data_IF_277246293899
#
_entry.id   IF_277246293899
#
_cell.length_a   1.000
_cell.length_b   1.000
_cell.length_c   1.000
_cell.angle_alpha   90.00
_cell.angle_beta   90.00
_cell.angle_gamma   90.00
#
_symmetry.space_group_name_H-M   'P 1'
#
loop_
_entity.id
_entity.type
_entity.pdbx_description
1 polymer ?
#
# COMPACT_ATOMS: atom_id res chain seq x y z
N UNK A 1 -9.94 -14.32 -20.92
CA UNK A 1 -10.67 -12.98 -20.97
C UNK A 1 -10.55 -12.20 -19.48
N UNK A 2 -11.35 -12.02 -18.29
CA UNK A 2 -11.70 -11.24 -17.61
C UNK A 2 -10.18 -11.40 -16.12
N UNK A 3 -9.32 -12.62 -16.96
CA UNK A 3 -7.79 -12.91 -15.92
C UNK A 3 -6.75 -12.63 -16.82
N UNK A 4 -7.25 -11.78 -18.30
CA UNK A 4 -5.98 -11.16 -18.91
C UNK A 4 -5.77 -9.94 -18.27
N UNK A 5 -6.50 -9.11 -18.17
CA UNK A 5 -6.73 -7.97 -17.97
C UNK A 5 -6.14 -7.78 -16.09
N UNK A 6 -6.94 -9.18 -15.54
CA UNK A 6 -6.60 -9.68 -14.23
C UNK A 6 -5.59 -10.26 -13.84
N UNK A 7 -4.58 -10.62 -15.26
CA UNK A 7 -3.95 -11.26 -15.71
C UNK A 7 -2.56 -10.47 -16.06
N UNK A 8 -2.04 -9.17 -16.47
CA UNK A 8 -1.49 -7.99 -16.57
C UNK A 8 -1.35 -7.38 -15.33
N UNK A 9 -2.63 -6.51 -14.82
CA UNK A 9 -3.05 -6.39 -13.62
C UNK A 9 -2.14 -7.11 -12.56
N UNK A 10 -2.98 -8.72 -12.42
CA UNK A 10 -2.73 -9.66 -11.89
C UNK A 10 -1.26 -10.42 -11.64
N UNK A 11 -0.51 -10.00 -13.21
CA UNK A 11 1.46 -10.34 -12.87
C UNK A 11 1.67 -9.22 -11.94
N UNK A 12 1.21 -8.02 -12.53
CA UNK A 12 1.44 -6.64 -11.13
C UNK A 12 0.76 -7.13 -9.36
N UNK A 13 -0.07 -8.22 -9.30
CA UNK A 13 -0.60 -8.51 -8.21
C UNK A 13 0.17 -9.84 -7.78
N UNK A 14 0.48 -11.02 -8.70
CA UNK A 14 0.59 -11.78 -8.51
C UNK A 14 2.37 -12.10 -8.01
N UNK A 15 3.18 -10.91 -8.54
CA UNK A 15 4.34 -10.46 -7.86
C UNK A 15 4.39 -10.65 -6.25
N UNK A 16 3.22 -9.61 -6.00
CA UNK A 16 2.66 -9.76 -4.52
C UNK A 16 2.29 -10.82 -3.76
N UNK A 17 2.24 -11.98 -4.19
CA UNK A 17 1.93 -13.26 -3.59
C UNK A 17 3.34 -14.09 -3.69
N UNK A 18 4.46 -14.02 -4.08
CA UNK A 18 5.42 -15.10 -4.10
C UNK A 18 6.76 -14.44 -2.92
N UNK A 19 6.29 -13.42 -2.18
CA UNK A 19 7.23 -13.30 -1.17
C UNK A 19 6.49 -13.47 0.14
N UNK A 20 5.41 -13.83 0.47
CA UNK A 20 4.27 -14.18 0.94
C UNK A 20 3.92 -15.88 1.79
N UNK A 21 5.02 -17.08 1.61
CA UNK A 21 4.78 -18.06 2.08
C UNK A 21 6.53 -18.79 2.58
N UNK A 22 6.97 -18.60 3.19
CA UNK A 22 8.53 -19.20 3.71
C UNK A 22 7.32 -20.07 4.47
N UNK A 23 8.20 -21.64 4.38
CA UNK A 23 7.45 -22.57 5.29
C UNK A 23 7.76 -21.78 6.79
N UNK A 24 6.94 -22.04 7.43
CA UNK A 24 7.45 -22.37 9.19
C UNK A 24 8.43 -23.36 9.39
N UNK A 25 9.61 -22.66 10.21
CA UNK A 25 10.69 -23.81 10.67
C UNK A 25 9.66 -24.47 11.78
N UNK A 26 9.38 -25.91 11.70
CA UNK A 26 9.45 -26.64 12.63
C UNK A 26 11.07 -27.16 13.14
N UNK A 27 11.05 -27.50 14.43
CA UNK A 27 12.37 -27.88 15.16
C UNK A 27 13.03 -28.65 15.03
N UNK A 28 14.36 -29.75 15.07
CA UNK A 28 14.81 -30.30 15.91
C UNK A 28 16.28 -30.07 15.81
N UNK A 29 16.86 -30.15 17.26
CA UNK A 29 17.90 -30.14 17.10
C UNK A 29 19.39 -30.89 17.28
N UNK A 30 20.57 -30.72 17.85
CA UNK A 30 21.62 -31.35 18.26
C UNK A 30 22.30 -31.56 17.06
N UNK A 31 23.72 -31.29 17.12
CA UNK A 31 24.73 -31.63 17.09
C UNK A 31 26.37 -30.20 17.18
N UNK A 32 27.01 -30.06 18.40
CA UNK A 32 28.26 -29.01 18.33
C UNK A 32 29.24 -30.06 17.27
N UNK A 33 30.08 -29.06 16.73
CA UNK A 33 31.56 -29.19 16.12
C UNK A 33 32.08 -28.01 15.96
N UNK A 34 33.35 -28.19 16.38
CA UNK A 34 34.33 -26.80 16.57
C UNK A 34 35.07 -26.49 16.24
N UNK A 35 35.90 -25.30 15.75
CA UNK A 35 37.47 -24.73 15.55
C UNK A 35 37.56 -25.17 13.47
N UNK A 36 37.77 -24.29 12.67
CA UNK A 36 39.31 -23.24 12.75
C UNK A 36 39.13 -21.78 12.46
N UNK A 37 39.71 -21.26 13.14
CA UNK A 37 40.23 -19.62 13.00
C UNK A 37 41.06 -19.49 11.87
N UNK A 38 41.05 -18.87 10.77
CA UNK A 38 41.96 -18.56 9.93
C UNK A 38 42.02 -16.99 9.48
N UNK A 39 42.87 -15.82 9.73
CA UNK A 39 43.44 -14.99 9.54
C UNK A 39 43.95 -15.13 8.69
N UNK A 40 44.04 -14.55 7.65
CA UNK A 40 44.90 -13.90 6.80
C UNK A 40 44.51 -12.32 6.26
N UNK A 41 45.03 -11.27 6.18
CA UNK A 41 45.70 -10.11 5.57
C UNK A 41 44.44 -9.05 4.67
N UNK A 42 44.32 -8.40 5.41
CA UNK A 42 44.05 -6.77 4.78
C UNK A 42 45.12 -6.90 3.29
N UNK A 43 44.45 -6.90 1.90
CA UNK A 43 45.12 -6.18 1.00
C UNK A 43 44.25 -4.80 0.44
N UNK A 44 44.59 -3.77 1.00
CA UNK A 44 44.51 -2.13 0.76
C UNK A 44 44.51 -2.17 -0.77
N UNK A 45 43.03 -2.20 -1.55
CA UNK A 45 43.18 -1.59 -3.06
C UNK A 45 42.27 -0.45 -2.80
N UNK A 46 43.01 0.53 -2.70
CA UNK A 46 42.47 1.62 -3.39
C UNK A 46 42.94 1.82 -4.69
N UNK A 47 41.16 2.20 -5.31
CA UNK A 47 41.24 2.89 -6.49
C UNK A 47 40.24 1.91 -7.62
N UNK A 48 39.29 3.18 -6.98
CA UNK A 48 38.12 3.19 -8.10
C UNK A 48 36.88 4.10 -7.57
N UNK A 49 37.26 5.53 -7.10
CA UNK A 49 36.08 6.40 -6.47
C UNK A 49 36.76 7.39 -7.85
N UNK A 50 35.74 7.23 -8.58
CA UNK A 50 35.72 8.47 -9.99
C UNK A 50 34.35 7.86 -10.82
N UNK A 51 33.49 7.02 -10.88
CA UNK A 51 32.10 6.14 -11.79
C UNK A 51 30.80 6.32 -10.20
N UNK A 52 31.38 6.86 -9.19
CA UNK A 52 30.01 6.36 -8.47
C UNK A 52 29.31 7.06 -8.56
N UNK A 53 29.87 8.91 -8.54
CA UNK A 53 29.08 10.44 -8.42
C UNK A 53 28.35 10.59 -9.66
N UNK A 54 28.66 10.48 -11.01
CA UNK A 54 27.82 10.72 -11.95
C UNK A 54 26.85 9.73 -11.93
N UNK A 55 26.67 8.40 -11.94
CA UNK A 55 25.60 7.41 -11.61
C UNK A 55 24.30 7.56 -10.63
N UNK A 56 25.14 8.02 -9.90
CA UNK A 56 23.96 9.09 -8.64
C UNK A 56 23.07 10.32 -8.80
N UNK A 57 24.01 11.21 -8.94
CA UNK A 57 23.34 12.08 -9.76
C UNK A 57 22.54 11.95 -11.04
N UNK A 58 22.68 10.99 -11.73
CA UNK A 58 22.39 10.53 -12.90
C UNK A 58 20.07 10.15 -12.12
N UNK A 59 20.86 8.45 -11.22
CA UNK A 59 19.37 8.28 -10.78
C UNK A 59 18.90 9.35 -10.04
N UNK A 60 19.13 10.04 -9.23
CA UNK A 60 18.69 11.38 -8.51
C UNK A 60 17.52 12.05 -9.44
N UNK A 61 18.30 12.11 -10.48
CA UNK A 61 17.39 13.06 -11.33
C UNK A 61 16.47 12.44 -12.34
N UNK A 62 16.51 11.19 -12.48
CA UNK A 62 15.30 10.56 -12.67
C UNK A 62 14.20 9.72 -11.91
N UNK A 63 14.47 9.91 -10.92
CA UNK A 63 13.83 9.63 -9.33
C UNK A 63 13.20 10.95 -9.25
N UNK A 64 13.44 12.30 -9.27
CA UNK A 64 12.87 13.36 -9.31
C UNK A 64 11.97 13.86 -10.57
N UNK A 65 12.57 13.39 -11.57
CA UNK A 65 11.70 13.64 -12.63
C UNK A 65 10.25 12.87 -12.51
N UNK A 66 10.33 11.82 -12.28
CA UNK A 66 9.30 11.21 -11.68
C UNK A 66 8.41 11.17 -10.85
N UNK A 67 8.84 11.72 -9.57
CA UNK A 67 8.22 11.97 -8.40
C UNK A 67 7.46 13.52 -8.49
N UNK A 68 8.34 14.24 -9.86
CA UNK A 68 7.21 15.34 -10.59
C UNK A 68 5.92 15.22 -10.93
N UNK A 69 6.43 14.01 -12.01
CA UNK A 69 5.13 13.99 -12.90
C UNK A 69 3.95 12.94 -12.13
N UNK A 70 4.32 11.73 -11.19
CA UNK A 70 3.63 11.38 -10.16
C UNK A 70 3.00 13.26 -9.41
N UNK A 71 3.62 13.76 -8.73
CA UNK A 71 2.80 15.15 -8.41
C UNK A 71 1.66 15.62 -8.95
N UNK A 72 2.41 15.84 -10.19
CA UNK A 72 1.34 16.50 -11.47
C UNK A 72 0.26 15.72 -12.30
N UNK A 73 -0.14 14.59 -11.23
CA UNK A 73 -0.90 13.37 -12.03
C UNK A 73 -0.31 13.40 -13.90
N UNK A 74 0.78 13.81 -13.78
CA UNK A 74 1.13 13.27 -15.39
C UNK A 74 1.42 12.07 -16.06
N UNK A 75 -0.21 11.45 -16.08
CA UNK A 75 -0.12 9.92 -16.06
C UNK A 75 0.70 9.41 -17.44
N UNK A 76 0.94 10.12 -18.56
CA UNK A 76 1.48 9.67 -19.96
C UNK A 76 3.04 9.76 -19.42
N UNK A 77 3.56 10.51 -18.73
CA UNK A 77 4.61 10.66 -18.18
C UNK A 77 5.09 9.28 -17.57
N UNK A 78 4.61 9.27 -16.18
CA UNK A 78 4.75 8.23 -15.50
C UNK A 78 4.55 7.09 -16.16
N UNK A 79 3.53 6.76 -17.11
CA UNK A 79 3.84 5.17 -17.82
C UNK A 79 4.73 4.98 -19.01
N UNK A 80 5.46 6.20 -19.79
CA UNK A 80 6.50 5.92 -20.59
C UNK A 80 7.65 5.64 -19.38
N UNK A 81 7.82 6.06 -18.29
CA UNK A 81 8.84 6.70 -17.28
C UNK A 81 9.11 4.90 -16.93
N UNK A 82 7.91 3.97 -16.56
CA UNK A 82 7.81 2.74 -16.72
C UNK A 82 7.51 1.49 -17.24
N UNK A 83 7.19 2.14 -18.28
CA UNK A 83 6.59 0.74 -19.42
C UNK A 83 7.48 0.55 -20.48
N UNK A 84 7.96 -0.36 -21.10
CA UNK A 84 8.69 -0.46 -22.28
C UNK A 84 7.98 -0.03 -23.92
N UNK A 85 9.16 0.24 -24.68
CA UNK A 85 8.31 0.87 -25.99
C UNK A 85 7.58 -0.22 -26.46
N UNK A 86 6.36 0.40 -27.18
CA UNK A 86 5.54 -0.34 -28.27
C UNK A 86 4.31 -1.01 -26.89
N UNK A 87 4.47 -1.15 -25.97
CA UNK A 87 3.41 -1.71 -24.91
C UNK A 87 2.05 -1.35 -25.19
N UNK A 88 1.82 0.06 -25.76
CA UNK A 88 0.66 1.11 -25.78
C UNK A 88 -0.25 -0.19 -27.26
N UNK A 89 0.40 -0.40 -27.73
CA UNK A 89 -0.07 -1.76 -28.93
C UNK A 89 -0.19 -2.93 -28.24
N UNK A 90 -0.10 -3.51 -27.58
CA UNK A 90 -0.37 -4.09 -26.84
C UNK A 90 -1.62 -4.20 -25.75
N UNK A 91 -2.24 -2.86 -24.95
CA UNK A 91 -2.92 -2.79 -24.26
C UNK A 91 -4.32 -2.02 -24.94
N UNK A 92 -4.11 -1.67 -25.97
CA UNK A 92 -5.05 -1.21 -27.15
C UNK A 92 -5.73 -2.68 -28.19
N UNK A 93 -4.52 -3.43 -28.21
CA UNK A 93 -5.64 -4.42 -29.17
C UNK A 93 -6.01 -5.20 -28.18
N UNK A 94 -5.57 -5.70 -26.76
CA UNK A 94 -6.42 -6.35 -25.40
C UNK A 94 -7.57 -5.66 -25.44
N UNK A 95 -7.50 -4.30 -25.17
CA UNK A 95 -9.05 -3.50 -25.06
C UNK A 95 -9.77 -3.74 -26.49
N UNK A 96 -9.52 -3.93 -27.18
CA UNK A 96 -10.20 -4.20 -28.80
C UNK A 96 -10.47 -5.81 -28.83
N UNK A 97 -9.94 -6.64 -28.04
CA UNK A 97 -10.22 -8.06 -27.98
C UNK A 97 -11.67 -8.04 -26.90
N UNK A 98 -11.52 -7.64 -26.05
CA UNK A 98 -12.38 -7.12 -24.82
C UNK A 98 -13.71 -6.70 -25.07
N UNK A 99 -13.43 -5.10 -25.87
CA UNK A 99 -14.60 -4.31 -26.18
C UNK A 99 -15.46 -4.23 -27.09
N UNK A 100 -15.16 -6.14 -27.98
CA UNK A 100 -15.35 -5.88 -29.52
C UNK A 100 -17.07 -6.31 -29.69
N UNK A 101 -17.46 -5.83 -28.24
CA UNK A 101 -19.28 -5.99 -27.69
C UNK A 101 -19.80 -4.73 -27.33
N UNK A 102 -19.15 -3.77 -26.85
CA UNK A 102 -19.78 -2.57 -26.10
C UNK A 102 -19.15 -1.03 -27.17
N UNK A 103 -18.44 -1.51 -28.62
CA UNK A 103 -18.27 -0.44 -29.34
C UNK A 103 -17.57 1.27 -28.97
N UNK A 104 -17.28 1.11 -27.91
CA UNK A 104 -16.65 2.30 -27.35
C UNK A 104 -15.24 2.28 -27.42
N UNK A 105 -14.99 3.50 -28.18
CA UNK A 105 -13.49 3.52 -28.71
C UNK A 105 -13.16 4.24 -27.34
N UNK A 106 -12.00 3.64 -26.52
CA UNK A 106 -11.43 4.07 -25.31
C UNK A 106 -10.48 4.77 -25.55
N UNK A 107 -10.02 5.85 -25.46
CA UNK A 107 -9.27 6.98 -25.49
C UNK A 107 -7.82 6.21 -24.82
N UNK A 108 -6.53 6.75 -25.54
CA UNK A 108 -5.01 6.60 -25.34
C UNK A 108 -4.78 7.18 -23.96
N UNK A 109 -4.99 7.99 -23.43
CA UNK A 109 -5.37 8.84 -21.95
C UNK A 109 -6.14 8.19 -21.10
N UNK A 110 -7.68 7.60 -21.56
CA UNK A 110 -8.42 7.13 -20.63
C UNK A 110 -7.51 5.74 -20.10
N UNK A 111 -6.89 4.90 -20.88
CA UNK A 111 -6.34 3.43 -20.70
C UNK A 111 -5.05 3.68 -20.11
N UNK A 112 -4.28 5.01 -20.02
CA UNK A 112 -3.25 5.42 -19.38
C UNK A 112 -3.39 5.51 -18.27
N UNK A 113 -4.40 6.25 -17.84
CA UNK A 113 -5.07 6.83 -16.48
C UNK A 113 -5.21 5.78 -15.95
N UNK A 114 -6.25 5.07 -16.25
CA UNK A 114 -6.90 3.85 -15.91
C UNK A 114 -5.72 2.62 -14.96
N UNK A 115 -4.88 2.48 -16.28
CA UNK A 115 -3.61 1.71 -15.98
C UNK A 115 -2.66 2.57 -14.57
N UNK A 116 -2.51 3.38 -14.67
CA UNK A 116 -1.60 4.11 -13.90
C UNK A 116 -1.77 4.77 -11.84
N UNK A 117 -4.03 4.47 -12.21
CA UNK A 117 -4.42 5.17 -11.59
C UNK A 117 -3.85 4.60 -10.16
N UNK A 118 -3.38 2.98 -10.21
CA UNK A 118 -3.28 2.38 -8.81
C UNK A 118 -1.84 2.69 -8.00
N UNK A 119 -1.16 3.51 -8.82
CA UNK A 119 0.35 3.95 -8.61
C UNK A 119 -0.15 5.24 -7.36
N UNK A 120 -1.00 6.01 -7.86
CA UNK A 120 -1.31 7.36 -7.14
C UNK A 120 -2.14 7.36 -5.87
N UNK A 121 -1.79 7.60 -5.17
CA UNK A 121 -2.09 8.26 -3.59
C UNK A 121 -2.67 9.39 -3.71
N UNK A 122 -3.16 9.69 -2.61
CA UNK A 122 -4.10 10.57 -2.63
C UNK A 122 -3.33 11.99 -2.09
N UNK A 123 -2.35 11.83 -1.64
CA UNK A 123 -1.32 12.73 -1.28
C UNK A 123 -0.14 13.26 -2.51
N UNK A 124 0.20 14.44 -2.83
CA UNK A 124 1.72 14.70 -3.45
C UNK A 124 2.91 14.26 -2.41
N UNK A 125 3.92 14.19 -2.92
CA UNK A 125 4.91 13.58 -2.15
C UNK A 125 6.64 14.24 -2.38
N UNK A 126 6.97 15.09 -1.37
CA UNK A 126 8.46 15.80 -1.52
C UNK A 126 9.72 14.97 -1.47
N UNK A 127 10.55 14.66 -2.47
CA UNK A 127 11.66 13.92 -2.61
C UNK A 127 12.63 14.95 -1.67
N UNK A 128 13.00 14.23 -0.43
CA UNK A 128 14.16 14.68 0.35
C UNK A 128 15.98 14.54 -0.67
N UNK A 129 16.16 12.80 -0.36
CA UNK A 129 17.52 12.63 -0.88
C UNK A 129 17.49 11.50 -1.48
N UNK A 130 17.96 10.71 -1.80
CA UNK A 130 18.80 9.17 -1.68
C UNK A 130 19.50 8.77 -0.76
N UNK A 131 18.76 7.61 -0.24
CA UNK A 131 19.77 7.26 0.95
C UNK A 131 20.37 6.24 0.73
N UNK A 132 20.42 5.50 -0.45
CA UNK A 132 21.25 3.90 -0.91
C UNK A 132 20.53 3.75 -1.86
N UNK A 133 21.59 3.13 -3.07
CA UNK A 133 21.69 2.76 -4.23
C UNK A 133 22.33 1.07 -4.19
N UNK A 134 21.67 0.25 -4.52
CA UNK A 134 22.06 -0.84 -4.49
C UNK A 134 22.00 -2.11 -5.57
N UNK A 135 22.99 -2.43 -6.08
CA UNK A 135 22.59 -3.56 -7.05
C UNK A 135 21.82 -4.23 -6.77
N UNK A 136 20.37 -4.73 -7.78
CA UNK A 136 19.57 -5.93 -7.45
C UNK A 136 20.26 -7.43 -6.59
N UNK A 137 19.95 -8.46 -5.96
CA UNK A 137 20.78 -9.58 -5.99
C UNK A 137 19.67 -10.47 -7.33
N UNK A 138 20.39 -11.69 -7.48
CA UNK A 138 20.33 -12.67 -8.27
C UNK A 138 18.27 -13.01 -8.41
N UNK A 139 17.94 -12.19 -7.31
CA UNK A 139 16.35 -13.04 -6.96
C UNK A 139 15.47 -12.15 -7.51
N UNK A 140 15.67 -10.65 -7.16
CA UNK A 140 15.12 -9.77 -7.36
C UNK A 140 15.31 -9.33 -8.72
N UNK A 141 16.70 -9.56 -9.58
CA UNK A 141 17.17 -9.52 -10.91
C UNK A 141 16.17 -10.52 -11.58
N UNK A 142 15.88 -11.77 -11.03
CA UNK A 142 15.22 -12.65 -11.91
C UNK A 142 13.61 -12.38 -11.79
N UNK A 143 12.93 -11.42 -10.70
CA UNK A 143 11.95 -11.49 -10.56
C UNK A 143 11.17 -10.23 -11.66
N UNK A 144 12.50 -9.05 -11.76
CA UNK A 144 12.31 -8.37 -12.55
C UNK A 144 12.02 -8.26 -14.14
N UNK A 145 13.06 -9.56 -14.33
CA UNK A 145 13.76 -10.23 -15.67
C UNK A 145 12.17 -10.65 -16.08
N UNK A 146 11.18 -11.33 -15.19
CA UNK A 146 9.93 -12.17 -15.39
C UNK A 146 8.74 -11.02 -15.57
N UNK A 147 9.08 -9.95 -15.12
CA UNK A 147 8.27 -8.99 -15.21
C UNK A 147 7.60 -8.20 -16.31
N UNK A 148 9.45 -7.69 -16.96
CA UNK A 148 9.72 -7.00 -18.17
C UNK A 148 9.69 -7.63 -18.93
N UNK A 149 9.81 -9.39 -18.58
CA UNK A 149 10.13 -9.90 -19.93
C UNK A 149 8.53 -10.88 -20.47
N UNK A 150 7.74 -10.58 -19.89
CA UNK A 150 6.33 -10.58 -20.52
C UNK A 150 5.58 -9.39 -21.12
N UNK A 151 6.33 -8.30 -20.49
CA UNK A 151 5.70 -7.89 -21.52
C UNK A 151 6.55 -7.22 -22.62
N UNK A 152 7.86 -7.53 -23.14
CA UNK A 152 8.59 -7.55 -24.12
C UNK A 152 7.95 -8.96 -24.94
N UNK A 153 7.63 -9.62 -24.37
CA UNK A 153 6.58 -11.04 -25.14
C UNK A 153 5.78 -10.92 -25.94
N UNK A 154 4.77 -9.54 -25.03
CA UNK A 154 3.38 -9.23 -25.78
C UNK A 154 3.87 -8.36 -26.75
N UNK A 155 4.88 -7.63 -26.55
CA UNK A 155 5.26 -6.43 -27.96
C UNK A 155 5.43 -7.05 -28.99
N UNK A 156 6.28 -8.21 -28.84
CA UNK A 156 7.02 -8.99 -29.79
C UNK A 156 6.03 -9.90 -30.87
N UNK A 157 5.16 -10.60 -29.65
CA UNK A 157 4.10 -11.51 -30.08
C UNK A 157 2.67 -10.85 -31.12
N UNK A 158 2.22 -9.56 -30.28
CA UNK A 158 1.11 -9.49 -30.70
C UNK A 158 1.92 -8.70 -32.25
N UNK A 159 3.04 -7.98 -32.12
CA UNK A 159 3.94 -7.45 -33.45
C UNK A 159 3.64 -8.67 -34.93
N UNK A 160 3.89 -9.81 -34.64
CA UNK A 160 3.99 -10.72 -35.26
C UNK A 160 2.46 -11.29 -35.82
N UNK A 161 2.17 -11.39 -34.75
CA UNK A 161 0.70 -11.81 -34.82
C UNK A 161 -0.83 -11.40 -34.82
N UNK A 162 -0.26 -10.08 -35.02
CA UNK A 162 -1.62 -9.21 -34.87
C UNK A 162 -3.29 -9.05 -35.81
N UNK A 163 -3.01 -10.16 -37.20
CA UNK A 163 -4.21 -10.65 -37.91
C UNK A 163 -4.79 -11.99 -37.45
N UNK A 164 -3.61 -12.66 -36.75
CA UNK A 164 -4.38 -14.50 -36.52
C UNK A 164 -5.07 -13.66 -34.87
N UNK A 165 -4.67 -12.92 -34.14
CA UNK A 165 -4.74 -12.61 -32.74
C UNK A 165 -6.45 -11.85 -32.92
N UNK A 166 -6.63 -10.94 -34.09
CA UNK A 166 -7.77 -10.48 -34.22
C UNK A 166 -8.95 -11.42 -34.64
N UNK A 167 -8.57 -12.86 -35.09
CA UNK A 167 -9.61 -14.14 -35.80
C UNK A 167 -9.65 -14.89 -34.45
N UNK A 168 -8.50 -15.18 -34.10
CA UNK A 168 -8.66 -16.29 -32.83
C UNK A 168 -8.05 -15.38 -31.45
N UNK A 169 -8.70 -14.99 -30.72
CA UNK A 169 -7.94 -13.64 -29.48
C UNK A 169 -7.77 -14.92 -28.23
N UNK A 170 -8.20 -16.00 -28.68
CA UNK A 170 -7.71 -17.34 -27.07
C UNK A 170 -6.00 -17.80 -27.60
N UNK A 171 -5.39 -17.51 -28.89
CA UNK A 171 -4.31 -17.11 -29.25
C UNK A 171 -3.46 -17.19 -28.41
N UNK A 172 -3.59 -15.82 -27.43
CA UNK A 172 -2.37 -15.18 -26.91
C UNK A 172 -2.59 -15.84 -26.02
N UNK A 173 -3.05 -16.27 -24.86
CA UNK A 173 -3.51 -16.75 -23.65
C UNK A 173 -3.13 -18.08 -23.91
N UNK A 174 -3.28 -18.96 -24.91
CA UNK A 174 -2.76 -20.09 -25.50
C UNK A 174 -0.79 -20.29 -25.45
N UNK A 175 -0.52 -19.05 -25.72
CA UNK A 175 1.17 -19.45 -26.56
C UNK A 175 1.83 -18.53 -24.82
N UNK A 176 1.15 -17.77 -24.17
CA UNK A 176 1.47 -17.22 -22.99
C UNK A 176 1.22 -18.62 -22.26
N UNK A 177 0.74 -19.29 -22.32
CA UNK A 177 0.42 -20.84 -21.27
C UNK A 177 1.39 -21.78 -21.62
N UNK A 178 2.35 -21.50 -22.66
CA UNK A 178 3.31 -22.23 -22.92
C UNK A 178 4.67 -22.15 -22.47
N UNK A 179 4.71 -21.48 -21.75
CA UNK A 179 5.87 -19.84 -21.53
C UNK A 179 6.25 -20.25 -19.89
N UNK A 180 7.74 -20.90 -19.66
CA UNK A 180 7.92 -21.07 -18.62
C UNK A 180 8.80 -19.78 -17.85
N UNK A 181 8.53 -20.00 -16.46
CA UNK A 181 8.99 -18.29 -15.91
C UNK A 181 10.68 -17.68 -16.68
N UNK A 182 11.47 -18.76 -17.02
CA UNK A 182 12.73 -18.49 -17.10
C UNK A 182 12.31 -18.24 -18.99
N UNK A 183 11.64 -18.79 -19.62
CA UNK A 183 11.54 -18.76 -20.98
C UNK A 183 11.31 -17.27 -20.57
N UNK A 184 10.01 -16.16 -19.88
CA UNK A 184 9.63 -15.24 -20.15
C UNK A 184 10.90 -14.21 -19.48
N UNK A 185 11.56 -14.67 -18.91
CA UNK A 185 12.76 -14.10 -17.92
C UNK A 185 13.90 -13.34 -19.39
N UNK A 186 14.06 -14.81 -19.82
CA UNK A 186 15.07 -14.56 -21.18
C UNK A 186 14.29 -13.34 -22.09
N UNK A 187 13.26 -12.69 -22.10
CA UNK A 187 12.78 -11.59 -23.28
C UNK A 187 13.16 -10.36 -22.56
N UNK A 188 13.26 -10.49 -21.52
CA UNK A 188 13.45 -8.85 -20.58
C UNK A 188 14.28 -8.16 -21.01
N UNK A 189 15.54 -8.67 -21.67
CA UNK A 189 16.90 -7.68 -22.44
C UNK A 189 17.25 -6.48 -21.34
N UNK A 190 17.04 -6.86 -19.82
CA UNK A 190 17.59 -5.67 -18.43
C UNK A 190 18.77 -6.72 -18.73
N UNK A 191 19.81 -5.23 -18.66
CA UNK A 191 21.28 -5.31 -18.93
C UNK A 191 21.85 -5.02 -17.09
N UNK A 192 21.44 -3.92 -16.51
CA UNK A 192 21.36 -3.45 -15.01
C UNK A 192 19.84 -3.37 -14.59
N UNK A 193 20.24 -3.27 -13.15
CA UNK A 193 18.90 -2.82 -12.52
C UNK A 193 19.63 -2.43 -10.72
N UNK A 194 18.89 -1.40 -10.27
CA UNK A 194 19.15 -0.70 -8.95
C UNK A 194 18.01 -0.79 -8.29
N UNK A 195 18.09 -1.31 -6.86
CA UNK A 195 17.44 -0.98 -5.91
C UNK A 195 17.63 0.86 -4.92
N UNK A 196 17.18 1.30 -5.42
CA UNK A 196 16.75 3.30 -4.71
C UNK A 196 15.94 2.76 -3.71
N UNK A 197 16.77 3.36 -2.40
CA UNK A 197 15.54 3.83 -1.46
C UNK A 197 15.94 4.98 -0.99
N UNK A 198 15.04 6.01 -0.39
CA UNK A 198 14.45 7.62 -0.75
C UNK A 198 14.22 7.91 0.25
N UNK A 199 14.47 9.38 1.19
CA UNK A 199 13.86 10.30 1.88
C UNK A 199 12.49 10.33 1.24
N UNK A 200 11.01 10.47 1.17
CA UNK A 200 10.09 11.32 0.96
C UNK A 200 9.49 11.74 2.43
N UNK A 201 8.48 13.05 2.05
CA UNK A 201 7.79 13.39 2.72
C UNK A 201 6.77 13.56 2.35
N UNK A 202 5.03 13.21 2.94
CA UNK A 202 4.08 14.28 2.00
C UNK A 202 4.17 15.65 2.49
N UNK A 203 3.47 16.24 1.51
CA UNK A 203 3.03 17.60 1.48
C UNK A 203 2.02 18.07 1.85
N UNK A 204 1.42 17.28 2.68
CA UNK A 204 -0.12 17.84 3.84
C UNK A 204 0.19 17.93 5.39
N UNK A 205 1.73 16.67 5.42
CA UNK A 205 1.60 16.39 6.83
C UNK A 205 2.63 16.62 7.43
N UNK A 206 4.02 16.68 6.45
CA UNK A 206 5.41 16.25 6.64
C UNK A 206 6.33 15.36 7.08
N UNK A 207 4.83 14.51 7.06
CA UNK A 207 5.95 13.10 7.55
C UNK A 207 6.47 12.54 6.65
N UNK A 208 7.46 12.07 7.33
CA UNK A 208 9.00 11.31 6.42
C UNK A 208 8.96 10.10 6.46
N UNK A 209 9.12 9.21 5.34
CA UNK A 209 9.33 8.00 5.33
C UNK A 209 10.08 7.44 4.06
N UNK A 210 10.55 6.26 4.36
CA UNK A 210 11.78 5.73 3.37
C UNK A 210 10.48 5.12 1.92
N UNK A 211 11.00 5.64 0.82
CA UNK A 211 10.59 4.93 -0.17
C UNK A 211 11.40 4.09 -0.92
N UNK A 212 10.80 3.07 -1.93
CA UNK A 212 11.79 2.20 -2.13
C UNK A 212 11.24 1.73 -3.96
N UNK A 213 12.31 1.65 -4.87
CA UNK A 213 12.26 1.48 -6.21
C UNK A 213 13.03 0.99 -6.96
N UNK A 214 12.58 0.60 -8.35
CA UNK A 214 13.61 -0.21 -8.99
C UNK A 214 14.12 0.45 -10.49
N UNK A 215 15.58 1.09 -10.29
CA UNK A 215 15.78 1.33 -11.60
C UNK A 215 16.33 0.45 -12.75
N UNK A 216 16.01 -0.07 -13.73
CA UNK A 216 15.72 -0.97 -14.65
C UNK A 216 16.87 -0.48 -16.02
N UNK A 217 17.00 -1.06 -16.37
CA UNK A 217 17.85 -0.88 -18.23
C UNK A 217 17.81 -1.64 -18.82
N UNK A 218 16.48 -0.86 -19.04
CA UNK A 218 15.34 -1.69 -20.09
C UNK A 218 15.75 -1.48 -21.28
N UNK A 219 16.24 -2.35 -22.98
CA UNK A 219 16.71 -1.85 -24.14
C UNK A 219 17.87 -0.79 -23.98
N UNK A 220 18.34 -0.73 -23.19
CA UNK A 220 19.31 0.73 -23.36
C UNK A 220 18.48 1.96 -22.46
N UNK A 221 17.60 1.65 -22.41
CA UNK A 221 16.91 3.02 -21.57
C UNK A 221 16.88 2.62 -20.01
N UNK A 222 16.42 3.63 -19.23
CA UNK A 222 16.14 3.06 -18.15
C UNK A 222 14.43 3.48 -17.49
N UNK A 223 14.15 2.33 -16.78
CA UNK A 223 12.63 2.49 -16.68
C UNK A 223 12.61 2.53 -15.09
N UNK A 224 11.05 2.96 -14.85
CA UNK A 224 11.04 2.23 -13.34
C UNK A 224 10.44 1.62 -12.67
N UNK A 225 10.01 0.60 -12.22
CA UNK A 225 9.27 -0.21 -11.72
C UNK A 225 8.73 0.46 -10.07
N UNK A 226 7.57 0.36 -9.65
CA UNK A 226 7.80 1.00 -8.25
C UNK A 226 6.92 0.51 -7.37
N UNK A 227 7.03 -1.31 -7.38
CA UNK A 227 6.54 -2.22 -6.54
C UNK A 227 6.47 -1.80 -5.22
N UNK A 228 7.40 -1.03 -4.50
CA UNK A 228 7.97 -0.48 -3.16
C UNK A 228 7.51 0.62 -3.12
N UNK A 229 7.33 1.79 -4.26
CA UNK A 229 7.66 2.82 -4.61
C UNK A 229 6.46 3.98 -3.35
N UNK A 230 5.56 3.60 -3.13
CA UNK A 230 4.66 4.38 -2.27
C UNK A 230 3.87 3.17 -1.89
N UNK A 231 4.21 2.62 -0.47
CA UNK A 231 3.01 2.38 0.34
C UNK A 231 3.25 0.87 0.94
N UNK A 232 4.16 -0.04 1.13
CA UNK A 232 4.52 -0.93 1.56
C UNK A 232 4.10 -0.28 3.25
N UNK A 233 4.54 1.12 3.55
CA UNK A 233 4.62 1.05 4.77
C UNK A 233 3.26 1.72 5.35
N UNK A 234 2.48 2.18 4.28
CA UNK A 234 1.24 3.00 4.68
C UNK A 234 0.42 2.36 5.07
N UNK A 235 0.41 1.13 4.28
CA UNK A 235 -0.45 -0.08 4.58
C UNK A 235 0.26 -1.00 6.27
N UNK A 236 0.87 -0.92 6.25
CA UNK A 236 1.80 -1.80 7.69
C UNK A 236 1.43 -0.92 8.54
N UNK A 237 1.06 0.50 8.28
CA UNK A 237 1.18 1.70 9.71
C UNK A 237 -0.20 2.03 10.19
N UNK A 238 -1.09 1.91 9.33
CA UNK A 238 -2.25 1.88 9.20
C UNK A 238 -3.06 0.58 9.95
N UNK A 239 -2.20 -0.52 9.68
CA UNK A 239 -2.66 -2.13 10.18
C UNK A 239 -1.59 -1.68 11.92
N UNK A 240 -0.56 -0.96 12.02
CA UNK A 240 -0.36 -1.06 13.39
C UNK A 240 -1.00 -0.27 14.14
N UNK A 241 -1.59 0.52 13.46
CA UNK A 241 -2.24 1.51 14.57
C UNK A 241 -4.14 0.92 15.11
N UNK A 242 -4.68 0.34 13.74
CA UNK A 242 -5.43 -0.53 14.35
C UNK A 242 -5.83 -1.38 15.17
N UNK A 243 -4.49 -1.57 14.88
CA UNK A 243 -4.74 -2.50 16.37
C UNK A 243 -5.50 -1.98 18.04
N UNK A 244 -4.48 -1.05 18.25
CA UNK A 244 -5.09 -0.19 19.44
C UNK A 244 -6.34 0.11 19.23
N UNK A 245 -6.56 0.80 18.33
CA UNK A 245 -8.14 1.61 17.97
C UNK A 245 -9.40 0.72 17.77
N UNK A 246 -8.58 -0.87 17.48
CA UNK A 246 -10.13 -2.07 17.65
C UNK A 246 -10.27 -2.81 18.93
N UNK A 247 -8.88 -3.01 19.61
CA UNK A 247 -8.77 -3.16 21.14
C UNK A 247 -9.39 -1.98 22.09
N UNK A 248 -9.16 -0.88 21.90
CA UNK A 248 -10.08 0.37 22.70
C UNK A 248 -11.39 -0.40 22.29
N UNK A 249 -11.91 -0.42 21.26
CA UNK A 249 -13.41 -0.46 20.67
C UNK A 249 -13.87 -1.77 21.32
N UNK A 250 -12.76 -2.69 21.34
CA UNK A 250 -13.66 -4.37 21.92
C UNK A 250 -13.52 -4.46 23.87
N UNK A 251 -12.36 -3.40 24.41
CA UNK A 251 -12.48 -3.35 25.88
C UNK A 251 -13.68 -2.40 25.93
N UNK A 252 -14.19 -1.17 25.00
CA UNK A 252 -15.36 -0.44 25.36
C UNK A 252 -16.64 -1.51 25.24
N UNK A 253 -16.40 -2.17 23.98
CA UNK A 253 -17.95 -3.46 24.32
C UNK A 253 -17.83 -3.72 25.48
N UNK A 254 -16.81 -4.80 25.51
CA UNK A 254 -16.91 -5.68 26.87
C UNK A 254 -17.02 -4.91 28.07
N UNK A 255 -16.63 -4.03 28.39
CA UNK A 255 -17.48 -2.84 29.77
C UNK A 255 -18.53 -2.51 29.62
N UNK A 256 -18.95 -2.09 28.52
CA UNK A 256 -20.15 -1.82 27.92
C UNK A 256 -21.37 -3.55 28.49
N UNK A 257 -20.98 -4.35 28.17
CA UNK A 257 -22.07 -5.61 28.44
C UNK A 257 -21.58 -6.14 30.11
N UNK A 258 -20.55 -5.80 30.72
CA UNK A 258 -20.60 -6.18 31.89
C UNK A 258 -21.65 -5.14 32.79
N UNK A 259 -21.69 -3.72 32.64
CA UNK A 259 -22.45 -2.75 32.94
C UNK A 259 -24.06 -3.16 32.81
N UNK A 260 -23.93 -3.25 31.59
CA UNK A 260 -25.58 -4.16 31.45
C UNK A 260 -25.84 -5.05 32.31
N UNK A 261 -25.29 -6.29 32.45
CA UNK A 261 -25.24 -7.65 33.23
C UNK A 261 -25.30 -6.68 34.73
N UNK A 262 -24.70 -5.97 35.28
CA UNK A 262 -24.77 -5.68 36.65
C UNK A 262 -26.02 -4.84 36.78
N UNK A 263 -26.58 -4.59 35.25
CA UNK A 263 -28.09 -3.87 35.52
C UNK A 263 -27.92 -2.10 35.78
N UNK A 264 -26.38 -1.83 35.27
CA UNK A 264 -26.18 -0.10 35.41
C UNK A 264 -26.68 0.75 33.94
N UNK A 265 -27.20 -0.41 33.08
CA UNK A 265 -27.63 -0.16 31.65
C UNK A 265 -28.98 0.19 31.53
N UNK A 266 -29.75 1.30 31.78
CA UNK A 266 -30.94 0.75 31.41
C UNK A 266 -31.32 0.72 29.97
N UNK A 267 -33.14 0.04 29.71
CA UNK A 267 -33.20 -0.32 28.24
C UNK A 267 -33.34 1.06 27.64
N UNK A 268 -33.00 1.31 26.67
CA UNK A 268 -33.24 2.40 25.90
C UNK A 268 -32.13 2.85 24.65
N UNK A 269 -32.46 3.53 23.68
CA UNK A 269 -31.18 3.81 22.95
C UNK A 269 -30.84 4.96 23.19
N UNK A 270 -29.03 4.71 22.54
CA UNK A 270 -28.23 6.09 23.08
C UNK A 270 -27.36 6.29 22.26
N UNK A 271 -26.59 7.30 21.89
CA UNK A 271 -25.18 7.62 21.01
C UNK A 271 -24.42 8.80 21.53
N UNK A 272 -23.53 8.33 22.24
CA UNK A 272 -22.82 9.81 22.72
C UNK A 272 -21.18 9.33 22.60
N UNK A 273 -20.29 10.85 22.58
CA UNK A 273 -19.11 10.33 22.57
C UNK A 273 -18.58 10.49 23.73
N UNK A 274 -17.49 9.34 24.07
CA UNK A 274 -16.68 9.17 25.42
C UNK A 274 -15.32 9.30 24.88
N UNK A 275 -14.15 10.37 25.15
CA UNK A 275 -13.26 10.69 24.68
C UNK A 275 -12.13 10.68 26.40
N UNK A 276 -10.86 10.11 25.98
CA UNK A 276 -9.71 10.55 27.12
C UNK A 276 -9.82 11.73 27.64
N UNK A 277 -10.02 12.85 26.56
CA UNK A 277 -10.25 13.97 27.27
C UNK A 277 -12.19 14.40 27.57
N UNK A 278 -12.36 14.80 29.01
CA UNK A 278 -13.79 14.77 29.11
C UNK A 278 -14.17 16.15 29.06
N UNK A 279 -13.75 16.83 28.67
CA UNK A 279 -13.77 18.09 28.42
C UNK A 279 -14.54 17.87 26.45
N UNK A 280 -14.14 16.89 25.92
CA UNK A 280 -14.46 16.73 24.36
C UNK A 280 -15.79 15.37 24.80
N UNK A 281 -16.25 14.92 25.74
CA UNK A 281 -16.72 14.18 26.29
C UNK A 281 -18.91 15.29 25.78
N UNK A 282 -19.13 14.12 24.80
CA UNK A 282 -20.36 14.56 23.93
C UNK A 282 -21.69 14.10 24.46
N UNK A 283 -22.86 14.24 24.74
CA UNK A 283 -24.44 13.80 24.72
C UNK A 283 -24.28 12.41 25.88
N UNK A 284 -23.47 12.76 26.77
CA UNK A 284 -23.35 11.66 27.59
C UNK A 284 -24.63 11.47 28.63
N UNK A 285 -25.74 10.33 28.77
CA UNK A 285 -26.57 10.33 29.60
C UNK A 285 -26.32 10.91 31.12
N UNK A 286 -27.34 11.01 31.83
CA UNK A 286 -27.00 11.27 33.05
C UNK A 286 -26.90 10.33 34.19
N UNK A 287 -27.44 9.16 33.18
CA UNK A 287 -27.66 7.61 33.97
C UNK A 287 -26.26 7.35 34.28
N UNK A 288 -25.33 7.83 32.72
CA UNK A 288 -24.11 6.86 32.50
C UNK A 288 -23.13 7.25 33.21
N UNK A 289 -22.13 6.23 34.17
CA UNK A 289 -21.05 6.37 34.88
C UNK A 289 -20.05 6.33 33.86
N UNK A 290 -19.73 7.23 33.56
CA UNK A 290 -18.13 7.43 32.96
C UNK A 290 -16.91 7.15 33.45
N UNK A 291 -16.74 7.29 34.84
CA UNK A 291 -15.66 6.73 35.33
C UNK A 291 -15.61 4.90 35.56
N UNK A 292 -17.09 4.39 35.59
CA UNK A 292 -17.00 3.22 36.07
C UNK A 292 -16.62 2.54 34.53
N UNK A 293 -17.51 2.95 33.56
CA UNK A 293 -17.20 2.90 32.32
C UNK A 293 -16.08 2.62 31.98
N UNK A 294 -14.55 3.71 32.35
CA UNK A 294 -13.34 4.15 32.07
C UNK A 294 -12.72 2.86 32.72
N UNK A 295 -12.72 2.98 33.81
CA UNK A 295 -12.42 1.84 35.02
C UNK A 295 -12.00 0.30 34.48
N UNK A 296 -13.54 -0.16 33.76
CA UNK A 296 -14.20 -1.08 33.48
C UNK A 296 -13.16 -1.87 31.85
N UNK A 297 -12.80 -0.13 30.94
CA UNK A 297 -12.23 -0.61 29.74
C UNK A 297 -10.82 -0.98 30.12
N UNK A 298 -10.30 0.48 30.67
CA UNK A 298 -8.56 -0.06 31.63
C UNK A 298 -8.36 -1.51 31.73
N UNK A 299 -9.57 -2.36 32.14
CA UNK A 299 -9.05 -3.89 32.75
C UNK A 299 -8.78 -4.69 31.97
N UNK A 300 -9.15 -4.28 29.98
CA UNK A 300 -8.77 -5.03 28.76
C UNK A 300 -8.31 -4.35 28.14
N UNK A 301 -7.54 -2.56 28.33
CA UNK A 301 -6.85 -2.00 27.51
C UNK A 301 -5.87 -1.27 28.27
N UNK A 302 -4.94 -1.85 29.10
CA UNK A 302 -4.18 -1.01 30.04
C UNK A 302 -3.75 0.58 30.12
N UNK A 303 -3.27 0.57 28.61
CA UNK A 303 -2.80 1.64 28.61
C UNK A 303 -4.04 3.15 27.78
N UNK A 304 -4.92 3.05 28.61
CA UNK A 304 -6.30 3.50 27.90
C UNK A 304 -5.99 5.13 28.37
N UNK A 305 -5.61 5.40 29.59
CA UNK A 305 -5.13 6.78 30.02
C UNK A 305 -4.25 7.06 29.58
N UNK A 306 -3.06 6.49 29.52
CA UNK A 306 -1.68 7.14 28.24
C UNK A 306 -1.76 7.57 27.22
N UNK A 307 -2.93 7.73 26.34
CA UNK A 307 -3.18 7.68 25.05
C UNK A 307 -4.39 8.38 25.15
N UNK A 308 -4.60 9.42 23.34
CA UNK A 308 -5.25 10.12 23.34
C UNK A 308 -6.10 9.25 22.46
N UNK A 309 -7.69 9.41 22.50
CA UNK A 309 -8.54 8.67 21.51
C UNK A 309 -10.04 9.47 22.31
N UNK A 310 -10.90 9.07 21.07
CA UNK A 310 -12.46 9.11 20.86
C UNK A 310 -13.32 8.12 20.56
N UNK A 311 -14.22 7.73 21.23
CA UNK A 311 -15.55 6.85 20.72
C UNK A 311 -16.74 7.20 21.17
N UNK A 312 -17.35 6.78 18.97
CA UNK A 312 -19.00 6.91 19.28
C UNK A 312 -19.67 6.28 19.58
N UNK A 313 -20.38 5.63 20.88
CA UNK A 313 -21.09 4.30 21.31
C UNK A 313 -22.29 4.46 21.24
N UNK A 314 -22.96 4.01 20.09
CA UNK A 314 -24.26 3.64 20.09
C UNK A 314 -24.82 2.65 20.84
N UNK A 315 -26.13 2.63 20.95
CA UNK A 315 -26.35 0.65 21.99
C UNK A 315 -25.60 0.18 21.97
N UNK A 316 -24.38 0.70 23.01
CA UNK A 316 -23.31 -0.50 23.07
C UNK A 316 -22.16 -0.89 22.23
N UNK A 317 -22.68 -0.11 20.91
CA UNK A 317 -21.80 -0.46 19.84
C UNK A 317 -20.93 0.59 20.14
N UNK A 318 -19.87 0.29 19.94
CA UNK A 318 -18.22 1.55 19.44
C UNK A 318 -18.50 1.50 17.55
N UNK A 319 -19.27 2.74 17.83
CA UNK A 319 -19.35 2.89 15.78
C UNK A 319 -18.29 3.37 15.56
N UNK A 320 -17.37 4.11 15.92
CA UNK A 320 -16.08 4.62 15.49
C UNK A 320 -14.76 4.99 16.98
N UNK A 321 -14.02 4.59 16.43
CA UNK A 321 -13.06 4.76 17.85
C UNK A 321 -11.78 5.43 17.24
N UNK A 322 -11.35 6.47 17.05
CA UNK A 322 -10.15 7.72 16.58
C UNK A 322 -9.18 7.03 17.95
N UNK A 323 -7.85 7.16 17.14
CA UNK A 323 -6.74 6.65 18.94
C UNK A 323 -5.64 7.53 17.58
N UNK A 324 -4.68 8.30 19.13
CA UNK A 324 -4.01 8.85 18.72
C UNK A 324 -2.36 8.41 19.56
N UNK A 325 -1.38 7.77 19.15
CA UNK A 325 -0.62 7.25 19.57
C UNK A 325 0.62 7.97 20.70
N UNK A 326 0.82 9.35 19.17
CA UNK A 326 2.28 9.59 19.69
C UNK A 326 2.16 11.60 19.00
N UNK A 327 1.28 11.87 17.94
CA UNK A 327 1.35 12.75 17.54
C UNK A 327 0.02 12.79 16.51
N UNK A 328 -0.60 14.05 16.25
CA UNK A 328 -1.98 14.42 16.13
C UNK A 328 -2.04 13.98 14.15
N UNK A 329 -1.30 13.18 13.62
CA UNK A 329 -0.76 12.22 12.40
C UNK A 329 -1.82 10.95 12.48
N UNK A 330 -1.02 10.20 13.71
CA UNK A 330 -1.53 8.93 13.86
C UNK A 330 -2.71 8.33 13.94
N UNK A 331 -3.42 8.95 13.66
CA UNK A 331 -4.87 8.59 13.63
C UNK A 331 -5.32 7.29 13.51
N UNK A 332 -6.23 5.89 14.14
CA UNK A 332 -6.63 5.15 13.17
C UNK A 332 -7.88 4.93 14.26
N UNK A 333 -8.96 4.39 13.16
CA UNK A 333 -10.69 4.31 12.77
C UNK A 333 -10.87 2.89 13.29
N UNK A 334 -11.62 2.36 14.22
CA UNK A 334 -12.55 0.89 14.25
C UNK A 334 -13.76 1.01 14.77
N UNK A 335 -14.80 0.88 13.77
CA UNK A 335 -14.56 -0.29 12.81
C UNK A 335 -14.37 0.65 11.69
N UNK A 336 -13.89 -0.02 10.28
CA UNK A 336 -13.76 0.96 9.09
C UNK A 336 -15.37 0.38 8.23
N UNK A 337 -16.01 -0.57 8.22
CA UNK A 337 -17.18 -1.16 7.82
C UNK A 337 -17.95 -1.69 8.46
N UNK A 338 -19.00 -0.93 9.10
CA UNK A 338 -20.25 -1.73 10.05
C UNK A 338 -21.32 -1.11 9.12
N UNK A 339 -21.79 -2.60 8.38
CA UNK A 339 -22.98 -1.74 7.91
C UNK A 339 -24.19 -2.15 8.66
N UNK A 340 -24.59 -1.00 9.62
CA UNK A 340 -25.81 -1.27 10.20
C UNK A 340 -26.20 0.38 10.54
N UNK A 341 -27.03 0.84 9.56
CA UNK A 341 -28.18 2.29 10.04
C UNK A 341 -27.51 3.28 10.13
N UNK A 342 -26.09 3.03 10.81
CA UNK A 342 -25.88 4.68 11.18
C UNK A 342 -24.92 5.09 9.69
N UNK A 343 -25.92 5.65 8.70
CA UNK A 343 -25.40 5.62 7.01
C UNK A 343 -24.90 6.59 6.61
N UNK A 344 -23.55 7.28 7.71
CA UNK A 344 -22.82 8.24 7.75
C UNK A 344 -21.28 8.92 8.11
N UNK A 345 -21.48 8.30 9.43
CA UNK A 345 -20.23 9.21 9.96
C UNK A 345 -19.01 8.17 9.49
N UNK A 346 -18.84 7.03 9.28
CA UNK A 346 -17.84 6.43 8.82
C UNK A 346 -17.29 6.90 7.35
N UNK A 347 -19.06 7.10 6.40
CA UNK A 347 -18.24 7.75 5.30
C UNK A 347 -17.71 9.30 4.85
N UNK A 348 -18.24 9.70 5.96
CA UNK A 348 -17.82 11.09 6.35
C UNK A 348 -16.06 11.69 6.61
N UNK A 349 -15.70 10.55 7.10
CA UNK A 349 -14.51 10.55 7.99
C UNK A 349 -13.55 10.13 7.40
N UNK A 350 -12.70 10.69 6.75
CA UNK A 350 -11.46 10.16 5.74
C UNK A 350 -10.19 9.94 6.67
N UNK A 351 -9.01 9.43 5.81
CA UNK A 351 -7.95 9.01 6.95
C UNK A 351 -7.08 10.09 6.89
N UNK A 352 -7.16 11.53 5.72
CA UNK A 352 -6.47 12.42 5.74
C UNK A 352 -6.94 13.46 6.90
N UNK A 353 -7.96 13.72 7.49
CA UNK A 353 -8.71 14.35 8.76
C UNK A 353 -7.82 14.51 10.05
N UNK A 354 -7.22 15.92 10.85
CA UNK A 354 -7.35 15.63 11.88
C UNK A 354 -7.88 15.10 13.19
N UNK A 355 -7.49 14.73 14.22
CA UNK A 355 -8.47 14.35 15.42
C UNK A 355 -9.62 15.04 15.46
N UNK A 356 -9.09 16.79 15.45
CA UNK A 356 -10.47 17.36 15.55
C UNK A 356 -11.85 17.60 14.74
N UNK A 357 -11.64 17.57 13.47
CA UNK A 357 -12.02 17.38 12.06
C UNK A 357 -12.92 16.06 12.29
N UNK A 358 -12.21 15.01 12.67
CA UNK A 358 -12.87 13.80 12.96
C UNK A 358 -14.13 13.75 14.19
N UNK A 359 -13.55 14.38 15.13
CA UNK A 359 -14.47 14.64 16.54
C UNK A 359 -15.44 15.33 15.78
N UNK A 360 -15.55 16.78 15.50
CA UNK A 360 -16.17 17.34 15.11
C UNK A 360 -17.81 16.77 14.44
N UNK A 361 -16.70 16.26 13.53
CA UNK A 361 -17.73 15.62 12.42
C UNK A 361 -19.17 14.50 12.78
N UNK A 362 -18.47 13.86 13.81
CA UNK A 362 -19.37 13.11 15.05
C UNK A 362 -20.05 13.63 15.80
N UNK A 363 -19.76 14.46 16.13
CA UNK A 363 -20.98 15.41 17.61
C UNK A 363 -21.48 15.87 16.45
N UNK A 364 -21.71 16.41 15.17
CA UNK A 364 -22.56 16.84 14.32
C UNK A 364 -23.53 15.30 14.19
N UNK A 365 -22.62 14.57 13.68
CA UNK A 365 -23.93 13.43 13.25
C UNK A 365 -24.96 12.82 14.71
N UNK A 366 -24.03 12.94 15.74
CA UNK A 366 -25.28 12.63 16.80
C UNK A 366 -26.60 14.06 16.83
N UNK A 367 -26.08 15.14 17.26
CA UNK A 367 -26.63 16.60 17.17
C UNK A 367 -27.97 16.24 15.95
N UNK A 368 -27.26 15.88 14.83
CA UNK A 368 -28.37 15.97 13.73
C UNK A 368 -29.51 14.97 13.86
N UNK A 369 -29.70 14.12 14.75
CA UNK A 369 -30.80 13.06 15.49
C UNK A 369 -31.38 13.31 16.46
#
# INVERSE_FOLDING_TARGET
MKRIIAGIIAFTTVLCAFTGCGPDTADEAEETTTVETTTVSEKETTEAATDADSTEASFEAIVKEFLDAYNERDYQKTFEMQMPDGIMKVIKTIAEIENAKDEKEVSEDTVIKDYQEYIYGDSKVNFKEIKDIESVDESELFNLKSSFGMYEWLVKFINEHEDEIASDPEMLDEEADKLSIDDIAAFSNISEAYRVTMQLEYEKTGLSYEGRMYLVKLNGAWKINTFEALGERTRTSQKQLEVPASSIAKAQMTAWVEMDVEGEIPDGKYCFIISSDESKNHNIPEWFDTELFCEKTESYFESINDTEWFSVICNGIAYTTAYVKTRPENISRYPQNFDNSLEDINDLITDDMSFDEMYDICVKAIDDK
#
